data_IF_004102665098
#
_entry.id   IF_004102665098
#
_cell.length_a   1.000
_cell.length_b   1.000
_cell.length_c   1.000
_cell.angle_alpha   90.00
_cell.angle_beta   90.00
_cell.angle_gamma   90.00
#
_symmetry.space_group_name_H-M   'P 1'
#
loop_
_entity.id
_entity.type
_entity.pdbx_description
1 polymer ?
#
# COMPACT_ATOMS: atom_id res chain seq x y z
N UNK A 1 35.91 -5.04 9.33
CA UNK A 1 36.15 -5.04 7.80
C UNK A 1 35.79 -6.18 7.04
N UNK A 2 34.44 -6.35 7.08
CA UNK A 2 33.84 -7.62 6.55
C UNK A 2 34.02 -8.82 6.04
N UNK A 3 33.43 -9.45 5.51
CA UNK A 3 33.79 -10.70 5.29
C UNK A 3 34.07 -10.12 3.44
N UNK A 4 33.00 -9.79 2.70
CA UNK A 4 32.91 -9.21 1.74
C UNK A 4 34.53 -8.11 0.77
N UNK A 5 34.68 -7.46 1.71
CA UNK A 5 35.35 -6.42 1.82
C UNK A 5 36.93 -7.36 1.18
N UNK A 6 37.47 -8.86 2.24
CA UNK A 6 38.26 -9.36 2.07
C UNK A 6 38.52 -10.11 0.71
N UNK A 7 36.83 -10.52 0.04
CA UNK A 7 37.05 -11.37 -1.28
C UNK A 7 37.36 -10.18 -2.15
N UNK A 8 36.73 -9.06 -2.39
CA UNK A 8 37.00 -8.11 -3.33
C UNK A 8 38.30 -7.95 -3.35
N UNK A 9 39.32 -7.51 -2.29
CA UNK A 9 40.24 -7.28 -1.96
C UNK A 9 41.23 -8.39 -2.87
N UNK A 10 40.89 -9.38 -2.42
CA UNK A 10 41.49 -11.06 -3.12
C UNK A 10 41.57 -11.19 -4.42
N UNK A 11 40.74 -10.64 -4.80
CA UNK A 11 40.68 -10.31 -6.72
C UNK A 11 41.44 -9.69 -7.12
N UNK A 12 41.49 -8.44 -6.74
CA UNK A 12 41.48 -7.15 -7.37
C UNK A 12 43.03 -6.53 -6.79
N UNK A 13 43.85 -7.73 -6.31
CA UNK A 13 44.94 -7.52 -5.94
C UNK A 13 45.48 -6.14 -6.45
N UNK A 14 45.93 -5.87 -8.10
CA UNK A 14 46.87 -5.06 -8.73
C UNK A 14 45.87 -3.63 -8.88
N UNK A 15 44.63 -3.83 -8.74
CA UNK A 15 44.13 -2.20 -8.81
C UNK A 15 42.98 -2.09 -7.65
N UNK A 16 43.78 -2.70 -6.41
CA UNK A 16 43.13 -2.32 -4.97
C UNK A 16 43.88 -0.86 -4.84
N UNK A 17 44.65 -0.12 -4.58
CA UNK A 17 45.12 0.92 -4.57
C UNK A 17 44.01 1.91 -5.42
N UNK A 18 44.36 2.14 -6.66
CA UNK A 18 42.92 2.85 -7.67
C UNK A 18 41.42 2.74 -6.99
N UNK A 19 41.06 1.33 -6.12
CA UNK A 19 40.11 1.28 -6.36
C UNK A 19 39.51 1.84 -4.88
N UNK A 20 41.21 1.87 -3.69
CA UNK A 20 40.63 2.78 -2.35
C UNK A 20 40.90 4.17 -2.65
N UNK A 21 42.01 5.20 -3.87
CA UNK A 21 41.06 6.09 -3.87
C UNK A 21 40.24 6.20 -4.57
N UNK A 22 39.25 5.77 -5.13
CA UNK A 22 37.79 5.66 -5.87
C UNK A 22 37.13 5.64 -4.76
N UNK A 23 36.95 4.57 -4.07
CA UNK A 23 36.33 4.71 -2.78
C UNK A 23 36.04 5.61 -1.81
N UNK A 24 37.40 6.20 -1.64
CA UNK A 24 37.75 7.79 -0.61
C UNK A 24 37.30 8.45 -1.11
N UNK A 25 37.31 9.01 -2.85
CA UNK A 25 36.93 10.24 -3.02
C UNK A 25 35.51 10.37 -4.16
N UNK A 26 34.37 9.02 -4.09
CA UNK A 26 33.21 8.88 -3.94
C UNK A 26 32.61 7.99 -2.62
N UNK A 27 33.17 7.94 -1.62
CA UNK A 27 32.57 7.84 -0.24
C UNK A 27 31.57 8.06 -0.20
N UNK A 28 30.75 9.87 -0.79
CA UNK A 28 29.34 10.28 -0.33
C UNK A 28 28.97 9.88 -1.51
N UNK A 29 29.01 8.90 -2.63
CA UNK A 29 28.00 8.51 -3.36
C UNK A 29 27.88 7.05 -3.13
N UNK A 30 28.51 6.50 -2.45
CA UNK A 30 28.55 5.21 -2.20
C UNK A 30 27.60 4.89 -0.91
N UNK A 31 26.39 4.04 -1.41
CA UNK A 31 25.42 3.52 -0.36
C UNK A 31 25.89 3.44 1.04
N UNK A 32 25.72 3.73 2.12
CA UNK A 32 26.23 3.15 3.47
C UNK A 32 25.32 1.62 3.47
N UNK A 33 25.82 0.87 4.29
CA UNK A 33 25.66 -0.50 4.63
C UNK A 33 24.05 -0.39 5.09
N UNK A 34 23.62 0.65 5.83
CA UNK A 34 21.85 1.26 6.25
C UNK A 34 21.56 1.14 5.17
N UNK A 35 22.12 2.06 3.79
CA UNK A 35 21.40 2.67 2.69
C UNK A 35 21.13 1.24 1.52
N UNK A 36 22.12 -0.17 2.01
CA UNK A 36 22.15 -0.94 1.21
C UNK A 36 20.89 -1.67 1.56
N UNK A 37 20.27 -1.68 3.10
CA UNK A 37 19.28 -2.73 3.14
C UNK A 37 18.01 -2.28 2.09
N UNK A 38 18.00 -2.87 1.19
CA UNK A 38 16.36 -3.19 0.15
C UNK A 38 15.43 -3.52 1.37
N UNK A 39 14.24 -2.71 1.22
CA UNK A 39 13.34 -2.32 2.81
C UNK A 39 12.60 -4.21 2.15
N UNK A 40 12.83 -4.73 2.62
CA UNK A 40 11.52 -6.15 2.59
C UNK A 40 10.20 -5.95 2.61
N UNK A 41 9.74 -5.49 2.06
CA UNK A 41 8.18 -5.68 2.16
C UNK A 41 7.80 -6.77 2.13
N UNK A 42 6.97 -7.61 2.93
CA UNK A 42 6.16 -8.75 3.46
C UNK A 42 5.10 -8.58 3.60
N UNK A 43 4.34 -7.68 3.72
CA UNK A 43 3.26 -7.09 4.11
C UNK A 43 2.85 -5.92 3.46
N UNK A 44 1.87 -6.05 2.57
CA UNK A 44 1.05 -4.93 1.59
C UNK A 44 -0.38 -4.89 2.01
N UNK A 45 -1.06 -3.46 2.82
CA UNK A 45 -2.25 -3.01 3.12
C UNK A 45 -3.05 -2.09 1.33
N UNK A 46 -4.02 -2.51 1.08
CA UNK A 46 -4.52 -2.25 0.39
C UNK A 46 -5.78 -1.77 0.44
N UNK A 47 -6.52 -0.08 0.79
CA UNK A 47 -8.00 -0.20 1.26
C UNK A 47 -8.28 0.38 0.27
N UNK A 48 -10.26 -0.14 -0.10
CA UNK A 48 -10.52 0.27 -0.92
C UNK A 48 -11.82 0.52 0.13
N UNK A 49 -12.52 1.42 -1.28
CA UNK A 49 -13.81 1.81 -0.83
C UNK A 49 -14.88 1.90 -2.29
N UNK A 50 -15.73 2.64 -2.20
CA UNK A 50 -17.01 2.67 -3.39
C UNK A 50 -16.33 3.81 -3.91
N UNK A 51 -15.43 4.49 -3.97
CA UNK A 51 -14.57 5.59 -4.61
C UNK A 51 -13.37 5.40 -4.94
N UNK A 52 -12.91 4.33 -4.29
CA UNK A 52 -11.33 3.83 -5.08
C UNK A 52 -11.19 3.62 -6.07
N UNK A 53 -10.15 3.65 -6.96
CA UNK A 53 -10.18 3.80 -8.63
C UNK A 53 -9.37 2.03 -8.58
N UNK A 54 -9.72 1.20 -9.78
CA UNK A 54 -8.93 -0.05 -9.83
C UNK A 54 -7.23 0.05 -9.92
N UNK A 55 -6.29 -0.90 -9.83
CA UNK A 55 -5.53 -0.50 -9.68
C UNK A 55 -4.81 0.01 -10.82
N UNK A 56 -3.97 0.48 -11.09
CA UNK A 56 -3.19 0.91 -12.19
C UNK A 56 -1.70 0.10 -12.53
N UNK A 57 -1.28 -0.15 -13.65
CA UNK A 57 0.12 -1.00 -13.77
C UNK A 57 0.77 -0.62 -12.90
N UNK A 58 1.21 0.52 -12.90
CA UNK A 58 2.04 0.29 -12.11
C UNK A 58 2.81 0.71 -10.71
N UNK A 59 1.22 0.14 -9.99
CA UNK A 59 0.79 -0.65 -8.97
C UNK A 59 1.14 -2.11 -8.41
N UNK A 60 0.42 -2.52 -10.03
CA UNK A 60 0.78 -4.19 -10.08
C UNK A 60 2.29 -4.31 -10.32
N UNK A 61 2.86 -3.16 -11.14
CA UNK A 61 4.36 -3.55 -11.25
C UNK A 61 5.08 -3.57 -9.95
N UNK A 62 4.82 -2.57 -8.90
CA UNK A 62 5.58 -2.35 -7.62
C UNK A 62 4.48 -3.77 -6.68
N UNK A 63 3.83 -4.28 -7.10
CA UNK A 63 3.79 -5.43 -5.91
C UNK A 63 4.14 -6.37 -6.97
N UNK A 64 4.69 -7.01 -8.03
CA UNK A 64 5.35 -7.66 -8.64
C UNK A 64 6.86 -8.18 -8.54
N UNK A 65 7.07 -6.77 -7.73
CA UNK A 65 8.71 -6.72 -7.49
C UNK A 65 8.60 -6.87 -5.56
N UNK A 66 7.72 -7.77 -5.04
CA UNK A 66 7.75 -8.40 -4.02
C UNK A 66 6.84 -9.97 -3.96
N UNK A 67 7.70 -10.85 -4.48
CA UNK A 67 7.00 -11.90 -5.15
C UNK A 67 6.72 -13.00 -3.16
N UNK A 68 5.31 -13.57 -3.40
CA UNK A 68 5.16 -14.27 -2.34
C UNK A 68 4.99 -13.20 -0.88
N UNK A 69 4.83 -11.91 -0.99
CA UNK A 69 4.40 -10.95 0.19
C UNK A 69 3.06 -11.11 0.06
N UNK A 70 2.37 -10.90 1.50
CA UNK A 70 1.11 -10.95 1.90
C UNK A 70 0.18 -9.64 1.39
N UNK A 71 -0.91 -9.88 0.71
CA UNK A 71 -1.50 -8.53 0.42
C UNK A 71 -2.90 -8.57 1.11
N UNK A 72 -3.12 -7.41 2.23
CA UNK A 72 -4.19 -7.32 2.61
C UNK A 72 -5.32 -6.11 1.99
N UNK A 73 -6.37 -6.53 1.32
CA UNK A 73 -7.18 -6.04 0.74
C UNK A 73 -8.56 -5.90 1.67
N UNK A 74 -8.84 -4.25 2.13
CA UNK A 74 -10.30 -4.04 2.89
C UNK A 74 -11.25 -3.11 2.60
N UNK A 75 -11.91 -3.70 1.95
CA UNK A 75 -13.17 -2.81 1.75
C UNK A 75 -13.96 -2.24 3.06
N UNK A 76 -13.77 -0.75 3.10
CA UNK A 76 -14.65 -0.18 4.04
C UNK A 76 -15.93 0.62 3.59
N UNK A 77 -16.66 0.46 4.68
CA UNK A 77 -18.22 0.86 4.25
C UNK A 77 -18.24 1.80 5.23
N UNK A 78 -18.86 2.77 5.07
CA UNK A 78 -19.06 4.22 5.74
C UNK A 78 -20.05 4.43 6.60
N UNK A 79 -19.57 4.02 8.02
CA UNK A 79 -21.23 4.08 8.99
C UNK A 79 -21.51 5.07 8.79
N UNK A 80 -20.99 6.10 8.75
CA UNK A 80 -21.89 8.06 8.70
C UNK A 80 -22.52 8.07 7.85
N UNK A 81 -22.17 7.49 6.32
CA UNK A 81 -23.33 7.58 5.55
C UNK A 81 -24.32 6.54 5.78
N UNK A 82 -24.00 5.47 6.17
CA UNK A 82 -25.42 4.76 6.96
C UNK A 82 -26.27 5.58 7.62
N UNK A 83 -25.35 5.88 8.72
CA UNK A 83 -26.39 6.93 10.15
C UNK A 83 -27.60 7.98 9.65
N UNK A 84 -26.39 8.77 8.28
CA UNK A 84 -27.29 9.60 7.61
C UNK A 84 -28.75 9.53 7.07
N UNK A 85 -28.20 8.33 5.60
CA UNK A 85 -29.38 7.51 5.45
C UNK A 85 -30.69 7.27 6.13
N UNK A 86 -30.22 6.77 6.82
CA UNK A 86 -31.25 6.22 8.34
C UNK A 86 -32.26 7.15 9.42
N UNK A 87 -31.22 8.32 9.16
CA UNK A 87 -32.04 9.70 10.09
C UNK A 87 -32.58 10.40 9.24
N UNK A 88 -32.37 10.36 7.51
CA UNK A 88 -32.72 11.36 6.74
C UNK A 88 -34.23 10.84 5.98
N UNK A 89 -33.78 9.39 5.74
CA UNK A 89 -35.06 8.28 4.87
C UNK A 89 -36.00 7.51 5.39
N UNK A 90 -34.80 6.87 6.31
CA UNK A 90 -35.38 5.75 7.19
C UNK A 90 -34.40 4.42 7.14
N UNK A 91 -34.80 3.44 8.32
CA UNK A 91 -34.29 2.40 8.52
C UNK A 91 -34.00 1.26 7.18
N UNK A 92 -35.46 0.99 6.21
CA UNK A 92 -35.52 0.91 5.36
C UNK A 92 -34.39 0.85 3.87
N UNK A 93 -34.21 2.13 3.91
CA UNK A 93 -32.94 2.83 3.00
C UNK A 93 -31.92 2.65 3.14
N UNK A 94 -31.53 2.60 4.65
CA UNK A 94 -30.52 2.28 4.96
C UNK A 94 -29.88 1.01 4.93
N UNK A 95 -30.73 -0.18 4.70
CA UNK A 95 -30.56 -1.43 5.19
C UNK A 95 -30.24 -1.74 3.24
N UNK A 96 -31.06 -1.34 2.79
CA UNK A 96 -30.72 -1.20 0.93
C UNK A 96 -29.30 -0.55 0.52
N UNK A 97 -29.03 0.14 0.93
CA UNK A 97 -27.56 0.78 1.08
C UNK A 97 -26.74 0.07 1.64
N UNK A 98 -26.95 -0.40 2.24
CA UNK A 98 -25.99 -1.22 3.33
C UNK A 98 -25.91 -2.26 2.31
N UNK A 99 -26.59 -3.23 1.95
CA UNK A 99 -27.01 -4.45 1.10
C UNK A 99 -26.32 -4.20 -0.36
N UNK A 100 -26.29 -2.89 -0.73
CA UNK A 100 -25.71 -2.62 -2.02
C UNK A 100 -24.22 -2.78 -2.09
N UNK A 101 -23.64 -1.83 -1.01
CA UNK A 101 -22.34 -1.12 -0.55
C UNK A 101 -21.68 -3.01 0.15
N UNK A 102 -22.20 -3.50 0.23
CA UNK A 102 -21.58 -4.92 0.56
C UNK A 102 -21.47 -5.50 -0.47
N UNK A 103 -22.39 -5.90 -1.19
CA UNK A 103 -21.98 -6.42 -2.64
C UNK A 103 -21.03 -5.57 -3.29
N UNK A 104 -21.33 -4.86 -3.41
CA UNK A 104 -20.31 -3.97 -4.31
C UNK A 104 -18.62 -3.75 -3.59
N UNK A 105 -18.64 -4.00 -2.31
CA UNK A 105 -17.20 -4.12 -1.62
C UNK A 105 -16.92 -5.86 -2.37
N UNK A 106 -17.53 -6.99 -2.09
CA UNK A 106 -17.34 -8.07 -2.60
C UNK A 106 -16.63 -8.15 -4.00
N UNK A 107 -17.47 -7.45 -5.15
CA UNK A 107 -17.24 -7.30 -6.29
C UNK A 107 -16.00 -6.75 -6.52
N UNK A 108 -15.97 -5.49 -5.65
CA UNK A 108 -14.31 -4.78 -5.86
C UNK A 108 -13.24 -5.60 -5.33
N UNK A 109 -13.41 -6.10 -4.44
CA UNK A 109 -12.53 -7.07 -3.20
C UNK A 109 -11.96 -8.07 -4.53
N UNK A 110 -13.45 -8.93 -4.88
CA UNK A 110 -12.70 -10.43 -5.91
C UNK A 110 -12.10 -9.63 -7.25
N UNK A 111 -12.22 -8.84 -7.85
CA UNK A 111 -11.86 -7.87 -8.89
C UNK A 111 -10.54 -7.21 -8.76
N UNK A 112 -10.20 -7.05 -7.94
CA UNK A 112 -8.86 -6.83 -6.81
C UNK A 112 -7.62 -7.65 -6.80
N UNK A 113 -8.38 -8.37 -5.96
CA UNK A 113 -7.90 -10.27 -5.52
C UNK A 113 -6.90 -10.72 -7.27
N UNK A 114 -8.21 -10.44 -7.78
CA UNK A 114 -7.81 -11.52 -9.46
C UNK A 114 -6.93 -11.20 -10.30
N UNK A 115 -6.81 -9.54 -10.10
CA UNK A 115 -6.02 -9.12 -11.19
C UNK A 115 -4.32 -9.23 -9.82
N UNK A 116 -4.28 -9.65 -9.08
CA UNK A 116 -2.97 -9.36 -8.01
C UNK A 116 -2.83 -11.32 -8.48
N UNK A 117 -3.87 -12.16 -8.32
CA UNK A 117 -3.51 -14.11 -8.73
C UNK A 117 -2.55 -13.37 -10.05
N UNK A 118 -3.38 -13.05 -10.90
CA UNK A 118 -3.41 -13.13 -12.45
C UNK A 118 -1.20 -12.71 -12.83
N UNK A 119 -0.86 -12.27 -11.67
CA UNK A 119 0.98 -12.07 -11.79
C UNK A 119 1.58 -13.41 -11.48
N UNK A 120 0.54 -14.55 -11.12
CA UNK A 120 1.31 -15.46 -11.01
C UNK A 120 2.23 -15.59 -10.26
N UNK A 121 2.77 -14.82 -8.80
CA UNK A 121 4.01 -14.28 -7.99
C UNK A 121 3.75 -15.20 -6.56
N UNK A 122 2.89 -16.52 -6.58
CA UNK A 122 2.66 -16.89 -5.70
C UNK A 122 2.40 -15.67 -4.11
N UNK A 123 1.43 -15.07 -4.49
CA UNK A 123 1.45 -13.78 -3.22
C UNK A 123 -0.09 -14.50 -2.21
N UNK A 124 0.01 -14.16 -0.97
CA UNK A 124 -1.31 -14.70 -0.17
C UNK A 124 -2.17 -13.66 0.26
N UNK A 125 -3.40 -13.26 -0.64
CA UNK A 125 -4.30 -12.67 -0.43
C UNK A 125 -5.60 -12.41 0.44
N UNK A 126 -5.47 -11.64 1.41
CA UNK A 126 -6.90 -11.86 2.07
C UNK A 126 -7.58 -10.63 1.78
N UNK A 127 -8.63 -10.94 2.09
CA UNK A 127 -9.99 -9.99 1.41
C UNK A 127 -10.76 -9.68 2.98
N UNK A 128 -11.52 -8.67 3.56
CA UNK A 128 -12.13 -8.56 4.18
C UNK A 128 -12.94 -7.43 3.89
N UNK A 129 -14.20 -7.22 4.66
CA UNK A 129 -15.25 -6.17 4.84
C UNK A 129 -15.29 -5.43 6.29
N UNK A 130 -14.56 -4.08 5.98
CA UNK A 130 -15.09 -3.44 7.46
C UNK A 130 -16.06 -2.30 7.08
N UNK A 131 -16.92 -2.22 8.19
CA UNK A 131 -18.02 -0.75 8.71
C UNK A 131 -17.44 0.10 9.73
N UNK A 132 -17.72 1.12 9.81
CA UNK A 132 -16.57 2.13 10.56
C UNK A 132 -16.40 3.46 9.85
N UNK A 133 -15.53 4.63 10.73
CA UNK A 133 -15.06 5.15 10.04
C UNK A 133 -13.67 4.67 9.15
N UNK A 134 -13.63 4.96 7.75
CA UNK A 134 -12.48 4.57 7.09
C UNK A 134 -11.20 5.23 7.16
N UNK A 135 -11.07 6.41 8.00
CA UNK A 135 -9.39 6.67 8.12
C UNK A 135 -9.15 5.90 9.40
N UNK A 136 -9.54 6.06 10.15
CA UNK A 136 -9.69 5.43 11.97
C UNK A 136 -9.63 3.53 11.45
N UNK A 137 -10.00 2.98 10.64
CA UNK A 137 -10.15 1.56 10.45
C UNK A 137 -8.30 1.32 9.76
N UNK A 138 -8.37 2.18 9.00
CA UNK A 138 -7.04 1.87 7.91
C UNK A 138 -5.58 2.54 8.93
N UNK A 139 -5.80 3.70 9.35
CA UNK A 139 -4.81 4.10 10.92
C UNK A 139 -4.03 2.66 11.48
N UNK A 140 -5.93 1.97 12.33
CA UNK A 140 -5.24 0.69 12.83
C UNK A 140 -4.71 -0.25 12.04
N UNK A 141 -5.41 -0.28 10.64
CA UNK A 141 -4.89 -1.75 10.45
C UNK A 141 -3.22 -1.52 9.65
N UNK A 142 -3.00 -0.51 9.34
CA UNK A 142 -2.01 0.16 8.90
C UNK A 142 -0.50 -0.58 9.65
N UNK A 143 -0.86 -1.06 11.18
CA UNK A 143 0.40 -0.98 12.15
C UNK A 143 0.75 -2.47 11.71
N UNK A 144 0.21 -3.45 11.42
CA UNK A 144 0.11 -4.77 11.46
C UNK A 144 0.91 -4.75 9.59
N UNK A 145 1.04 -3.89 8.56
CA UNK A 145 1.61 -4.07 7.48
C UNK A 145 2.61 -2.84 7.09
N UNK A 146 3.92 -3.42 6.17
CA UNK A 146 5.29 -3.20 6.23
C UNK A 146 4.66 -1.61 4.86
N UNK A 147 3.55 -1.55 4.13
CA UNK A 147 3.11 -0.70 3.47
C UNK A 147 1.46 -0.35 2.74
N UNK A 148 1.47 0.53 2.45
CA UNK A 148 -0.11 0.98 2.80
C UNK A 148 0.14 1.43 1.03
N UNK A 149 -1.22 0.93 0.57
CA UNK A 149 -0.91 1.66 -1.07
C UNK A 149 -2.57 1.75 -1.36
N UNK A 150 -2.89 3.10 -1.49
CA UNK A 150 -4.20 3.75 -1.40
C UNK A 150 -4.67 4.35 -2.89
N UNK A 151 -5.78 4.55 -3.41
CA UNK A 151 -6.40 5.47 -4.36
C UNK A 151 -6.74 7.07 -3.55
N UNK A 152 -5.86 7.78 -4.41
CA UNK A 152 -6.62 9.45 -4.56
C UNK A 152 -7.62 9.54 -4.03
N UNK A 153 -8.59 8.61 -4.43
CA UNK A 153 -10.02 9.20 -4.14
C UNK A 153 -10.75 8.07 -2.97
N UNK A 154 -9.41 7.52 -2.34
CA UNK A 154 -10.27 6.76 -0.76
C UNK A 154 -10.67 7.69 -0.41
N UNK A 155 -12.54 7.34 -0.14
CA UNK A 155 -12.99 7.92 0.97
C UNK A 155 -14.21 9.30 0.42
N UNK A 156 -13.77 9.65 -0.27
CA UNK A 156 -14.43 10.83 -1.25
C UNK A 156 -14.53 10.70 -2.95
N UNK A 157 -15.40 11.08 -3.33
CA UNK A 157 -15.31 11.39 -5.31
C UNK A 157 -14.40 12.17 -5.23
N UNK A 158 -14.08 12.20 -6.44
CA UNK A 158 -13.10 13.59 -7.18
C UNK A 158 -13.81 14.71 -6.90
N UNK A 159 -13.57 15.81 -6.87
CA UNK A 159 -14.13 17.06 -6.77
C UNK A 159 -13.19 17.75 -7.71
N UNK A 160 -13.57 18.68 -9.18
CA UNK A 160 -13.29 19.75 -9.76
C UNK A 160 -11.33 20.04 -9.05
N UNK A 161 -11.65 20.69 -7.77
CA UNK A 161 -10.68 21.58 -6.92
C UNK A 161 -9.62 20.59 -6.15
N UNK A 162 -9.83 19.36 -6.13
CA UNK A 162 -8.70 18.45 -5.15
C UNK A 162 -8.11 17.51 -5.88
N UNK A 163 -7.11 17.38 -6.35
CA UNK A 163 -6.58 16.13 -7.06
C UNK A 163 -6.74 14.60 -6.17
N UNK A 164 -6.36 14.67 -4.87
CA UNK A 164 -6.45 13.71 -4.03
C UNK A 164 -7.60 14.25 -2.20
N UNK A 165 -8.17 13.33 -2.15
CA UNK A 165 -9.19 12.90 -0.98
C UNK A 165 -8.45 13.83 0.45
N UNK A 166 -9.52 14.83 1.23
CA UNK A 166 -8.90 14.89 2.21
C UNK A 166 -8.98 13.43 3.64
N UNK A 167 -9.97 12.38 3.36
CA UNK A 167 -9.49 11.46 3.72
C UNK A 167 -8.15 10.34 4.07
N UNK A 168 -7.13 10.54 2.34
CA UNK A 168 -5.60 10.06 2.72
C UNK A 168 -5.09 11.25 2.73
N UNK A 169 -5.52 12.50 2.84
CA UNK A 169 -4.80 13.65 3.99
C UNK A 169 -4.49 12.77 5.38
N UNK A 170 -5.75 12.93 6.20
CA UNK A 170 -6.02 12.73 7.69
C UNK A 170 -5.05 11.25 7.88
N UNK A 171 -5.18 10.22 6.34
CA UNK A 171 -4.53 8.85 6.95
C UNK A 171 -2.98 8.94 6.63
N UNK A 172 -2.21 9.90 5.95
CA UNK A 172 -1.06 9.98 5.70
C UNK A 172 -0.24 10.85 7.25
N UNK A 173 -1.15 11.55 7.91
CA UNK A 173 -0.95 12.46 8.88
C UNK A 173 -0.15 11.47 9.77
N UNK A 174 -1.19 10.42 9.56
CA UNK A 174 -1.44 9.17 11.43
C UNK A 174 -0.31 7.92 11.58
N UNK A 175 -1.28 7.62 9.79
CA UNK A 175 0.03 6.75 8.87
C UNK A 175 1.46 6.60 9.30
N UNK A 176 2.39 5.67 10.12
CA UNK A 176 4.05 5.78 10.19
C UNK A 176 4.75 5.52 9.04
N UNK A 177 3.95 4.24 8.70
CA UNK A 177 4.24 3.53 6.72
C UNK A 177 4.27 3.65 6.06
N UNK A 178 5.42 3.78 5.21
CA UNK A 178 5.16 4.21 3.68
C UNK A 178 4.06 4.02 2.99
N UNK A 179 3.68 4.86 2.55
CA UNK A 179 2.09 4.79 1.81
C UNK A 179 2.82 4.94 0.19
N UNK A 180 1.98 4.49 -0.89
CA UNK A 180 1.79 4.62 -2.08
C UNK A 180 0.40 5.56 -2.32
N UNK A 181 0.68 6.51 -2.84
CA UNK A 181 -1.12 7.21 -3.52
C UNK A 181 -0.68 6.97 -4.98
N UNK A 182 -2.00 6.31 -5.49
CA UNK A 182 -2.49 5.98 -6.93
C UNK A 182 -3.40 6.81 -7.08
#
# INVERSE_FOLDING_TARGET
MGLFSNIILRRFRDIAPIYEEILKAYKEFLLTEEELEIPTVTRILIPLDRYSDPLPESVIEYISSFPGSRVGLIYVIDEDVCRVIRETIGDKDAEIFREKEFKKGEETLNATKKLIEDLNLNHIISSQIKIGNKATIIEHESEDYDILIVSRYYGATMVKTYQVSPIVFRILQNVEKPVIIY
#
